data_IF_302791301140
#
_entry.id   IF_302791301140
#
_cell.length_a   1.000
_cell.length_b   1.000
_cell.length_c   1.000
_cell.angle_alpha   90.00
_cell.angle_beta   90.00
_cell.angle_gamma   90.00
#
_symmetry.space_group_name_H-M   'P 1'
#
loop_
_entity.id
_entity.type
_entity.pdbx_description
1 polymer ?
#
# COMPACT_ATOMS: atom_id res chain seq x y z
N UNK A 1 -8.06 13.73 -16.81
CA UNK A 1 -6.96 12.78 -17.13
C UNK A 1 -6.53 12.50 -15.86
N UNK A 2 -5.68 11.29 -16.23
CA UNK A 2 -4.78 10.34 -14.83
C UNK A 2 -3.59 11.63 -14.59
N UNK A 3 -3.05 12.44 -15.26
CA UNK A 3 -1.85 13.05 -14.62
C UNK A 3 -2.29 14.06 -13.58
N UNK A 4 -3.47 14.67 -13.72
CA UNK A 4 -4.35 16.09 -13.22
C UNK A 4 -4.48 15.68 -12.05
N UNK A 5 -5.36 14.48 -12.15
CA UNK A 5 -6.08 14.27 -10.50
C UNK A 5 -5.21 13.00 -10.06
N UNK A 6 -4.29 12.56 -10.32
CA UNK A 6 -3.31 11.73 -10.07
C UNK A 6 -2.49 11.91 -8.46
N UNK A 7 -2.38 11.45 -7.28
CA UNK A 7 -2.17 11.39 -6.25
C UNK A 7 -0.92 10.72 -5.93
N UNK A 8 -0.80 9.43 -6.25
CA UNK A 8 -0.45 8.23 -5.90
C UNK A 8 -0.20 6.91 -6.86
N UNK A 9 0.53 7.02 -7.82
CA UNK A 9 0.36 5.78 -8.90
C UNK A 9 1.55 4.26 -8.71
N UNK A 10 0.86 3.41 -8.13
CA UNK A 10 1.36 2.21 -7.85
C UNK A 10 1.41 1.04 -8.49
N UNK A 11 2.43 -0.03 -8.43
CA UNK A 11 2.29 -0.89 -9.01
C UNK A 11 1.87 -2.18 -8.35
N UNK A 12 0.90 -3.17 -8.95
CA UNK A 12 0.90 -4.32 -7.67
C UNK A 12 1.77 -4.76 -7.99
N UNK A 13 1.40 -5.92 -6.47
CA UNK A 13 2.93 -6.25 -6.32
C UNK A 13 2.38 -8.37 -6.37
N UNK A 14 3.36 -8.99 -6.58
CA UNK A 14 3.10 -10.44 -6.51
C UNK A 14 4.20 -10.99 -6.35
N UNK A 15 4.05 -12.22 -5.78
CA UNK A 15 5.09 -13.36 -5.82
C UNK A 15 6.11 -13.92 -6.87
N UNK A 16 6.91 -14.70 -6.26
CA UNK A 16 7.75 -15.39 -7.41
C UNK A 16 6.84 -16.48 -8.34
N UNK A 17 5.51 -16.55 -8.07
CA UNK A 17 4.91 -17.60 -8.88
C UNK A 17 3.59 -16.84 -9.66
N UNK A 18 3.87 -15.28 -9.40
CA UNK A 18 3.25 -14.23 -10.22
C UNK A 18 1.72 -13.96 -8.99
N UNK A 19 1.82 -14.65 -8.24
CA UNK A 19 0.25 -14.33 -7.31
C UNK A 19 0.25 -12.82 -6.84
N UNK A 20 -0.81 -12.19 -6.94
CA UNK A 20 -0.67 -11.30 -6.34
C UNK A 20 -0.67 -11.38 -4.59
N UNK A 21 0.17 -10.58 -4.61
CA UNK A 21 0.43 -10.06 -2.59
C UNK A 21 -0.96 -9.39 -1.82
N UNK A 22 -0.89 -9.91 -0.51
CA UNK A 22 -2.20 -9.13 0.31
C UNK A 22 -2.89 -8.05 0.01
N UNK A 23 -1.45 -6.98 0.32
CA UNK A 23 -1.67 -5.80 0.03
C UNK A 23 -2.59 -5.28 -1.37
N UNK A 24 -2.75 -6.15 -2.23
CA UNK A 24 -3.75 -6.08 -3.46
C UNK A 24 -4.67 -6.70 -4.06
N UNK A 25 -4.63 -7.66 -3.21
CA UNK A 25 -5.56 -9.19 -3.29
C UNK A 25 -6.98 -8.53 -3.91
N UNK A 26 -7.73 -7.50 -3.87
CA UNK A 26 -8.76 -6.76 -4.08
C UNK A 26 -8.41 -6.77 -6.26
N UNK A 27 -7.66 -6.56 -6.44
CA UNK A 27 -7.18 -6.28 -7.56
C UNK A 27 -6.82 -7.64 -8.85
N UNK A 28 -7.15 -9.13 -7.90
CA UNK A 28 -7.58 -10.12 -8.57
C UNK A 28 -8.77 -10.38 -9.78
N UNK A 29 -8.30 -10.52 -10.81
CA UNK A 29 -9.44 -10.34 -12.11
C UNK A 29 -9.09 -9.10 -12.58
N UNK A 30 -8.43 -7.87 -12.11
CA UNK A 30 -8.15 -6.72 -13.04
C UNK A 30 -6.69 -6.65 -13.84
N UNK A 31 -6.45 -7.81 -14.27
CA UNK A 31 -4.87 -8.20 -14.68
C UNK A 31 -5.25 -6.76 -16.22
N UNK A 32 -3.72 -6.05 -16.42
CA UNK A 32 -3.93 -5.67 -17.37
C UNK A 32 -4.13 -4.20 -17.61
N UNK A 33 -4.42 -3.19 -16.41
CA UNK A 33 -5.17 -2.63 -16.29
C UNK A 33 -5.02 -0.95 -15.18
N UNK A 34 -5.04 0.47 -16.05
CA UNK A 34 -5.09 0.91 -14.90
C UNK A 34 -6.06 1.79 -13.95
N UNK A 35 -6.26 1.09 -13.04
CA UNK A 35 -7.68 2.35 -12.55
C UNK A 35 -7.70 2.93 -11.14
N UNK A 36 -8.74 3.76 -10.70
CA UNK A 36 -8.57 4.33 -9.37
C UNK A 36 -8.83 3.45 -8.38
N UNK A 37 -8.17 3.51 -7.39
CA UNK A 37 -8.63 2.92 -5.92
C UNK A 37 -8.63 3.40 -4.70
N UNK A 38 -9.77 2.92 -3.85
CA UNK A 38 -9.89 3.79 -2.45
C UNK A 38 -9.31 2.90 -1.53
N UNK A 39 -8.14 2.26 -1.88
CA UNK A 39 -7.91 1.14 -0.94
C UNK A 39 -6.47 2.05 -0.61
N UNK A 40 -5.65 1.65 0.20
CA UNK A 40 -4.33 2.04 0.57
C UNK A 40 -3.94 1.57 -0.81
N UNK A 41 -2.45 2.16 -0.79
CA UNK A 41 -0.94 1.96 -2.32
C UNK A 41 0.05 1.50 -0.97
N UNK A 42 0.77 0.22 -1.36
CA UNK A 42 1.68 -0.21 -0.63
C UNK A 42 2.73 0.84 -1.51
N UNK A 43 3.78 1.04 -0.74
CA UNK A 43 5.03 1.99 -1.08
C UNK A 43 6.17 0.87 -1.55
N UNK A 44 5.83 -0.75 -1.49
CA UNK A 44 6.45 -1.16 -2.28
C UNK A 44 7.47 -0.90 -3.96
N UNK A 45 6.49 -0.40 -4.24
CA UNK A 45 6.91 0.03 -5.76
C UNK A 45 5.32 1.28 -6.39
N UNK A 46 5.28 2.33 -5.76
CA UNK A 46 4.67 3.39 -6.14
C UNK A 46 5.36 4.80 -5.92
N UNK A 47 4.65 5.79 -6.87
CA UNK A 47 5.14 7.15 -7.19
C UNK A 47 4.27 7.85 -6.58
N UNK A 48 4.45 9.24 -5.72
CA UNK A 48 3.96 10.59 -5.63
C UNK A 48 4.17 11.53 -6.24
N UNK A 49 3.11 11.56 -6.32
CA UNK A 49 3.34 13.18 -7.47
C UNK A 49 3.49 14.55 -7.03
N UNK A 50 3.92 14.94 -7.68
CA UNK A 50 4.47 16.78 -7.23
C UNK A 50 3.21 17.42 -6.65
N UNK A 51 2.04 17.20 -7.35
CA UNK A 51 0.54 17.85 -6.90
C UNK A 51 0.81 17.17 -5.19
N UNK A 52 0.47 16.28 -4.96
CA UNK A 52 0.53 15.20 -3.64
C UNK A 52 1.37 16.02 -2.93
N UNK A 53 2.72 16.06 -2.83
CA UNK A 53 4.05 16.61 -2.69
C UNK A 53 3.58 17.90 -1.64
N UNK A 54 3.30 18.42 -2.87
CA UNK A 54 2.65 19.74 -2.37
C UNK A 54 2.05 20.28 -1.33
N UNK A 55 1.02 19.59 -1.65
CA UNK A 55 -0.40 19.80 -1.02
C UNK A 55 -0.43 19.66 0.59
N UNK A 56 0.46 18.01 0.60
CA UNK A 56 0.23 17.25 2.08
C UNK A 56 1.54 17.73 2.69
N UNK A 57 0.93 17.83 4.26
CA UNK A 57 2.09 18.39 5.77
C UNK A 57 2.62 17.67 5.68
N UNK A 58 3.62 16.86 5.05
CA UNK A 58 4.37 15.82 5.92
C UNK A 58 5.03 15.82 7.42
N UNK A 59 5.43 16.68 7.58
CA UNK A 59 5.39 17.27 9.20
C UNK A 59 4.66 16.59 10.06
N UNK A 60 3.11 16.46 9.83
CA UNK A 60 2.06 15.65 10.43
C UNK A 60 1.82 14.26 10.63
N UNK A 61 3.16 13.49 9.85
CA UNK A 61 3.05 12.05 9.77
C UNK A 61 3.88 11.96 11.53
N UNK A 62 3.04 10.48 12.10
CA UNK A 62 3.58 10.45 13.40
C UNK A 62 4.77 9.19 13.53
N UNK A 63 5.73 9.93 13.94
CA UNK A 63 6.88 8.72 13.55
C UNK A 63 7.08 7.75 14.45
N UNK A 64 5.97 7.46 15.00
CA UNK A 64 6.12 6.48 16.22
C UNK A 64 5.07 4.83 15.30
N UNK A 65 4.13 5.66 14.56
CA UNK A 65 3.53 4.71 13.51
C UNK A 65 4.55 3.81 12.31
N UNK A 66 3.73 3.03 12.04
CA UNK A 66 4.55 2.34 10.60
C UNK A 66 3.93 2.40 9.44
N UNK A 67 2.71 2.55 9.36
CA UNK A 67 2.04 2.53 8.20
C UNK A 67 1.54 3.82 7.76
N UNK A 68 2.30 4.62 7.04
CA UNK A 68 2.62 5.89 6.41
C UNK A 68 2.35 5.76 4.81
N UNK A 69 2.06 4.91 4.45
CA UNK A 69 1.20 4.11 3.42
C UNK A 69 0.21 4.29 3.12
N UNK A 70 -0.39 3.68 4.14
CA UNK A 70 -1.91 3.55 4.64
C UNK A 70 -2.38 5.16 5.21
N UNK A 71 -1.47 5.98 5.50
CA UNK A 71 -1.77 6.96 5.96
C UNK A 71 -2.01 8.49 4.44
N UNK A 72 -0.61 7.86 3.62
CA UNK A 72 -0.59 8.78 2.45
C UNK A 72 -1.97 8.80 1.59
N UNK A 73 -2.00 7.17 1.21
CA UNK A 73 -3.01 7.12 0.65
C UNK A 73 -4.36 7.75 1.15
N UNK A 74 -4.79 7.43 2.25
CA UNK A 74 -5.88 7.64 2.43
C UNK A 74 -5.80 9.39 2.25
N UNK A 75 -4.73 10.64 2.86
CA UNK A 75 -4.82 11.56 2.77
C UNK A 75 -4.95 12.04 1.29
N UNK A 76 -4.26 11.55 0.77
CA UNK A 76 -4.22 11.53 -1.09
C UNK A 76 -5.64 11.75 -1.11
N UNK A 77 -6.88 10.70 -1.05
CA UNK A 77 -8.02 10.96 -1.33
C UNK A 77 -8.57 12.02 -0.35
N UNK A 78 -8.44 12.03 0.55
CA UNK A 78 -8.65 13.51 1.53
C UNK A 78 -8.82 14.92 0.84
N UNK A 79 -7.49 14.83 0.51
CA UNK A 79 -7.40 15.88 -0.68
C UNK A 79 -7.74 16.37 -1.85
N UNK A 80 -8.77 15.29 -2.53
CA UNK A 80 -9.39 15.36 -3.43
C UNK A 80 -8.50 14.59 -5.13
N UNK A 81 -7.43 14.15 -4.57
CA UNK A 81 -6.54 13.30 -5.53
C UNK A 81 -6.97 11.75 -5.77
N UNK A 82 -6.79 11.18 -6.88
CA UNK A 82 -7.43 9.87 -7.26
C UNK A 82 -5.83 8.74 -6.77
N UNK A 83 -5.82 7.99 -6.40
CA UNK A 83 -4.91 6.79 -6.33
C UNK A 83 -5.30 5.44 -7.04
N UNK A 84 -4.02 5.81 -8.29
CA UNK A 84 -3.92 4.61 -8.90
C UNK A 84 -3.11 3.40 -8.48
N UNK A 85 -3.79 2.20 -9.55
CA UNK A 85 -3.39 1.00 -9.31
C UNK A 85 -2.96 0.39 -11.14
N UNK A 86 -1.65 0.29 -11.26
CA UNK A 86 -1.21 -0.15 -12.26
C UNK A 86 -1.07 -1.64 -12.02
N UNK A 87 -2.12 -2.84 -12.48
CA UNK A 87 -1.79 -4.28 -13.24
C UNK A 87 -1.13 -4.63 -14.24
N UNK A 88 -1.34 -3.58 -15.11
CA UNK A 88 0.17 -4.24 -16.48
C UNK A 88 1.34 -4.24 -16.09
N UNK A 89 1.82 -3.74 -15.27
CA UNK A 89 3.38 -4.09 -14.72
C UNK A 89 3.50 -4.42 -13.56
N UNK A 90 3.34 -5.78 -13.36
CA UNK A 90 3.51 -6.49 -12.08
C UNK A 90 4.53 -6.49 -11.34
N UNK A 91 5.02 -6.28 -10.02
CA UNK A 91 6.49 -6.34 -9.47
C UNK A 91 6.62 -7.19 -8.65
N UNK A 92 7.72 -7.81 -8.59
CA UNK A 92 7.89 -9.07 -7.78
C UNK A 92 8.47 -8.41 -6.30
N UNK A 93 7.80 -8.44 -5.10
CA UNK A 93 8.33 -8.32 -4.55
C UNK A 93 8.50 -9.33 -3.34
N UNK A 94 9.38 -9.69 -2.83
CA UNK A 94 9.94 -10.71 -1.89
C UNK A 94 10.31 -9.82 -0.17
N UNK A 95 8.96 -10.12 0.53
CA UNK A 95 9.24 -9.48 2.22
C UNK A 95 10.17 -10.29 2.38
N UNK A 96 10.89 -9.46 3.10
CA UNK A 96 12.48 -10.29 3.94
C UNK A 96 12.16 -9.94 5.49
N UNK A 97 13.04 -10.56 6.21
CA UNK A 97 13.09 -11.07 7.43
C UNK A 97 13.20 -9.85 8.23
N UNK A 98 13.16 -9.04 8.24
CA UNK A 98 13.82 -7.63 9.21
C UNK A 98 12.45 -7.27 9.99
N UNK A 99 11.66 -8.01 10.32
CA UNK A 99 10.35 -8.17 10.77
C UNK A 99 9.31 -9.13 10.58
N UNK A 100 9.76 -10.36 11.40
CA UNK A 100 9.51 -11.75 11.86
C UNK A 100 7.83 -12.22 11.65
N UNK A 101 7.76 -11.34 12.70
CA UNK A 101 6.20 -11.42 13.00
C UNK A 101 5.03 -10.41 11.96
N UNK A 102 5.52 -9.91 11.24
CA UNK A 102 5.16 -9.09 9.89
C UNK A 102 4.08 -10.15 9.08
N UNK A 103 5.41 -11.02 8.67
CA UNK A 103 5.59 -12.48 8.19
C UNK A 103 4.03 -13.03 7.90
N UNK A 104 3.74 -13.34 9.83
CA UNK A 104 2.66 -14.30 9.99
C UNK A 104 1.70 -13.72 9.26
N UNK A 105 1.56 -12.60 8.72
CA UNK A 105 0.31 -12.11 8.04
C UNK A 105 -0.04 -13.12 6.86
N UNK A 106 0.87 -13.78 6.54
CA UNK A 106 0.47 -14.25 5.17
C UNK A 106 0.60 -16.06 5.60
N UNK A 107 1.25 -16.25 6.54
CA UNK A 107 1.83 -17.73 6.85
C UNK A 107 1.02 -18.33 7.94
N UNK A 108 0.56 -17.55 9.04
CA UNK A 108 -0.25 -17.55 10.09
C UNK A 108 -1.22 -16.30 10.59
N UNK A 109 -2.06 -16.38 9.68
CA UNK A 109 -2.97 -14.65 10.07
C UNK A 109 -3.50 -14.47 11.66
N UNK A 110 -3.98 -15.86 12.13
CA UNK A 110 -4.87 -16.26 13.34
C UNK A 110 -3.50 -15.51 14.33
N UNK A 111 -2.58 -16.38 14.47
CA UNK A 111 -1.15 -16.07 15.23
C UNK A 111 -1.26 -13.93 15.17
N UNK A 112 -0.74 -13.82 13.66
CA UNK A 112 -0.54 -12.39 13.84
C UNK A 112 -1.50 -11.45 14.29
N UNK A 113 -2.68 -11.68 14.21
CA UNK A 113 -3.74 -11.11 14.89
C UNK A 113 -3.53 -10.77 15.97
N UNK A 114 -3.54 -12.41 16.77
CA UNK A 114 -3.25 -12.49 18.33
C UNK A 114 -2.71 -11.26 18.71
N UNK A 115 -1.42 -11.40 18.00
CA UNK A 115 -0.32 -10.84 18.66
C UNK A 115 -0.11 -9.24 18.12
N UNK A 116 -1.32 -9.27 17.37
CA UNK A 116 -1.55 -7.23 17.21
C UNK A 116 -2.09 -6.94 17.91
N UNK A 117 -3.09 -7.66 18.46
CA UNK A 117 -3.91 -7.16 19.53
C UNK A 117 -3.56 -7.34 20.76
N UNK A 118 -2.84 -8.18 21.58
CA UNK A 118 -2.67 -8.72 22.77
C UNK A 118 -1.22 -7.38 23.02
N UNK A 119 -0.11 -7.69 22.04
CA UNK A 119 1.16 -7.35 22.43
C UNK A 119 1.16 -5.76 21.84
N UNK A 120 0.14 -5.17 21.18
CA UNK A 120 0.13 -3.79 20.52
C UNK A 120 0.97 -3.73 19.80
N UNK A 121 1.61 -4.36 18.77
CA UNK A 121 2.46 -4.65 17.37
C UNK A 121 1.62 -4.25 16.48
N UNK A 122 2.90 -3.31 15.64
CA UNK A 122 1.55 -2.53 14.27
C UNK A 122 0.76 -1.73 14.02
N UNK A 123 0.60 -0.94 15.71
CA UNK A 123 0.12 -0.31 15.44
C UNK A 123 -0.26 1.11 14.60
N UNK A 124 -1.63 1.21 14.10
CA UNK A 124 -1.50 2.93 13.20
C UNK A 124 -1.75 3.83 13.81
#
# INVERSE_FOLDING_TARGET
KMCEDCGIAASVTVDEDGEINYPYKYAKGRECQVYAVRKHCSFCCSLLTPQLLRKYDFSQLDASKNWFDVTISHESLRLGFKNYLFTLLPVVHRPHGSRPWKQLKYKNPLKYYWLKYTKGLDKI
#
